data_IF_410267946673
#
_entry.id   IF_410267946673
#
_cell.length_a   1.000
_cell.length_b   1.000
_cell.length_c   1.000
_cell.angle_alpha   90.00
_cell.angle_beta   90.00
_cell.angle_gamma   90.00
#
_symmetry.space_group_name_H-M   'P 1'
#
loop_
_entity.id
_entity.type
_entity.pdbx_description
1 polymer ?
#
# COMPACT_ATOMS: atom_id res chain seq x y z
N UNK A 1 -34.44 -16.86 4.94
CA UNK A 1 -34.70 -16.61 5.83
C UNK A 1 -34.80 -17.49 6.90
N UNK A 2 -34.48 -17.76 7.69
CA UNK A 2 -34.39 -18.31 9.37
C UNK A 2 -34.15 -17.56 10.34
N UNK A 3 -34.75 -17.07 11.30
CA UNK A 3 -34.35 -16.67 12.44
C UNK A 3 -34.47 -17.91 13.18
N UNK A 4 -32.74 -17.74 14.52
CA UNK A 4 -33.32 -18.48 15.91
C UNK A 4 -32.74 -17.94 16.58
N UNK A 5 -33.41 -17.01 17.35
CA UNK A 5 -33.67 -16.26 18.81
C UNK A 5 -33.17 -17.73 19.68
N UNK A 6 -32.28 -17.84 20.65
CA UNK A 6 -32.77 -18.22 22.06
C UNK A 6 -31.63 -18.28 22.74
N UNK A 7 -32.28 -17.21 24.07
CA UNK A 7 -31.55 -16.29 24.79
C UNK A 7 -31.84 -17.58 26.16
N UNK A 8 -31.06 -17.39 27.26
CA UNK A 8 -31.12 -17.87 28.72
C UNK A 8 -30.38 -19.18 29.07
N UNK A 9 -29.66 -19.77 29.61
CA UNK A 9 -29.74 -20.20 30.81
C UNK A 9 -28.80 -19.63 31.89
N UNK A 10 -29.46 -18.68 32.73
CA UNK A 10 -28.33 -18.49 34.32
C UNK A 10 -28.46 -20.29 35.03
N UNK A 11 -26.67 -20.33 35.28
CA UNK A 11 -26.99 -21.03 36.50
C UNK A 11 -25.71 -20.21 37.11
N UNK A 12 -25.57 -19.79 38.57
CA UNK A 12 -24.62 -19.36 39.51
C UNK A 12 -24.32 -20.52 40.23
N UNK A 13 -23.16 -20.93 40.72
CA UNK A 13 -23.04 -21.54 42.36
C UNK A 13 -21.32 -21.07 42.81
N UNK A 14 -21.97 -21.13 44.05
CA UNK A 14 -20.79 -20.66 45.10
C UNK A 14 -20.53 -21.51 45.53
N UNK A 15 -18.72 -21.36 45.68
CA UNK A 15 -18.11 -22.00 46.74
C UNK A 15 -17.23 -21.04 46.79
N UNK A 16 -17.91 -20.59 48.71
CA UNK A 16 -16.48 -19.98 49.43
C UNK A 16 -15.71 -20.94 49.72
N UNK A 17 -14.70 -20.54 50.29
CA UNK A 17 -13.54 -21.13 50.95
C UNK A 17 -12.83 -20.32 51.13
N UNK A 18 -12.71 -19.01 52.18
CA UNK A 18 -11.55 -19.13 52.65
C UNK A 18 -10.38 -19.36 53.36
N UNK A 19 -8.57 -19.49 53.06
CA UNK A 19 -7.87 -19.86 54.21
C UNK A 19 -6.57 -18.89 54.11
N UNK A 20 -6.99 -18.26 55.17
CA UNK A 20 -5.96 -17.49 55.39
C UNK A 20 -4.06 -17.63 55.22
N UNK A 21 -3.49 -17.46 54.46
CA UNK A 21 -1.59 -17.73 54.64
C UNK A 21 -1.42 -16.01 54.53
N UNK A 22 -1.02 -15.90 55.89
CA UNK A 22 0.21 -14.83 55.89
C UNK A 22 1.56 -15.10 55.58
N UNK A 23 2.19 -14.73 54.29
CA UNK A 23 3.53 -14.64 54.56
C UNK A 23 3.67 -13.69 53.35
N UNK A 24 4.42 -12.62 52.82
CA UNK A 24 5.38 -12.10 52.18
C UNK A 24 4.54 -11.22 51.44
N UNK A 25 3.84 -9.73 52.11
CA UNK A 25 3.79 -8.81 50.82
C UNK A 25 5.26 -8.55 49.97
N UNK A 26 5.39 -8.90 49.58
CA UNK A 26 6.75 -8.80 48.45
C UNK A 26 5.42 -7.84 47.55
N UNK A 27 6.07 -6.25 48.30
CA UNK A 27 5.76 -4.87 47.36
C UNK A 27 6.03 -5.27 46.19
N UNK A 28 5.67 -5.84 45.19
CA UNK A 28 6.11 -5.70 43.68
C UNK A 28 5.94 -4.52 43.48
N UNK A 29 6.34 -3.49 43.10
CA UNK A 29 5.75 -2.01 42.30
C UNK A 29 5.91 -2.74 40.90
N UNK A 30 4.40 -1.77 41.02
CA UNK A 30 4.51 -2.30 39.25
C UNK A 30 5.82 -1.73 38.62
N UNK A 31 6.83 -3.00 37.59
CA UNK A 31 7.38 -2.22 37.04
C UNK A 31 6.96 -1.31 35.88
N UNK A 32 7.24 0.11 35.91
CA UNK A 32 7.18 1.01 35.83
C UNK A 32 7.07 0.83 34.46
N UNK A 33 6.29 0.62 33.30
CA UNK A 33 6.06 0.30 32.27
C UNK A 33 6.86 0.89 31.58
N UNK A 34 8.11 0.92 31.00
CA UNK A 34 8.98 1.29 30.29
C UNK A 34 8.23 2.06 29.02
N UNK A 35 7.90 3.36 29.45
CA UNK A 35 7.42 4.76 28.30
C UNK A 35 8.50 4.16 27.24
N UNK A 36 8.24 3.47 26.25
CA UNK A 36 9.49 3.21 25.24
C UNK A 36 9.71 4.36 24.62
N UNK A 37 11.54 4.45 24.64
CA UNK A 37 11.92 5.85 24.63
C UNK A 37 11.69 5.90 22.77
N UNK A 38 11.00 7.35 22.58
CA UNK A 38 10.75 7.29 20.64
C UNK A 38 12.15 7.08 19.98
N UNK A 39 11.81 6.22 19.03
CA UNK A 39 13.11 6.05 18.37
C UNK A 39 14.09 7.29 17.51
N UNK A 40 15.36 7.59 17.16
CA UNK A 40 15.85 8.36 16.83
C UNK A 40 15.36 8.84 15.45
N UNK A 41 16.09 9.93 15.18
CA UNK A 41 15.55 10.85 13.85
C UNK A 41 15.57 9.85 12.86
N UNK A 42 16.34 8.65 12.49
CA UNK A 42 16.85 7.91 11.67
C UNK A 42 15.72 6.97 11.21
N UNK A 43 14.55 6.64 12.05
CA UNK A 43 13.88 5.94 12.20
C UNK A 43 12.51 6.98 11.12
N UNK A 44 12.30 8.06 11.54
CA UNK A 44 11.90 9.43 11.04
C UNK A 44 12.03 9.22 9.45
N UNK A 45 13.00 9.42 9.54
CA UNK A 45 13.69 9.68 7.57
C UNK A 45 13.80 8.40 7.43
N UNK A 46 13.93 7.12 7.65
CA UNK A 46 12.89 5.63 6.84
C UNK A 46 11.34 5.80 6.83
N UNK A 47 10.53 6.33 7.46
CA UNK A 47 9.43 6.68 7.05
C UNK A 47 9.33 7.10 5.94
N UNK A 48 9.59 8.90 6.17
CA UNK A 48 9.67 9.30 5.45
C UNK A 48 9.87 9.01 3.84
N UNK A 49 10.92 8.12 3.51
CA UNK A 49 11.45 7.63 2.26
C UNK A 49 10.39 6.40 1.89
N UNK A 50 9.58 5.36 2.76
CA UNK A 50 8.80 4.74 2.26
C UNK A 50 7.69 5.57 2.00
N UNK A 51 7.43 6.56 2.38
CA UNK A 51 6.21 7.64 2.21
C UNK A 51 6.01 7.87 0.61
N UNK A 52 7.55 8.23 0.05
CA UNK A 52 7.71 9.25 -1.18
C UNK A 52 7.68 7.92 -2.00
N UNK A 53 8.50 7.08 -1.86
CA UNK A 53 8.58 5.95 -2.69
C UNK A 53 7.23 5.34 -2.68
N UNK A 54 6.08 5.12 -1.63
CA UNK A 54 4.88 4.37 -2.01
C UNK A 54 4.31 5.60 -3.14
N UNK A 55 4.49 6.56 -2.81
CA UNK A 55 3.34 7.80 -3.66
C UNK A 55 4.62 7.60 -5.19
N UNK A 56 5.87 7.75 -5.82
CA UNK A 56 6.11 7.08 -6.39
C UNK A 56 5.27 6.10 -7.13
N UNK A 57 5.15 4.97 -6.45
CA UNK A 57 5.15 3.74 -6.88
C UNK A 57 3.56 3.74 -7.11
N UNK A 58 2.75 3.91 -6.85
CA UNK A 58 1.14 4.44 -7.05
C UNK A 58 1.22 5.77 -8.43
N UNK A 59 1.88 6.25 -8.31
CA UNK A 59 2.28 7.11 -9.89
C UNK A 59 2.14 6.44 -11.16
N UNK A 60 3.27 5.58 -10.82
CA UNK A 60 3.89 4.72 -11.94
C UNK A 60 3.32 4.07 -12.55
N UNK A 61 1.92 2.94 -11.09
CA UNK A 61 1.45 2.01 -11.54
C UNK A 61 0.31 3.06 -12.34
N UNK A 62 -0.78 3.91 -12.16
CA UNK A 62 -1.86 4.49 -12.38
C UNK A 62 -1.40 4.70 -13.94
N UNK A 63 0.11 5.22 -14.24
CA UNK A 63 0.97 5.56 -15.58
C UNK A 63 0.76 4.08 -16.45
N UNK A 64 1.16 3.25 -15.84
CA UNK A 64 0.94 1.65 -16.63
C UNK A 64 -0.09 1.24 -16.95
N UNK A 65 -1.42 1.21 -15.98
CA UNK A 65 -2.65 1.06 -16.12
C UNK A 65 -3.72 1.90 -17.05
N UNK A 66 -2.83 3.50 -17.02
CA UNK A 66 -3.58 4.29 -18.02
C UNK A 66 -3.24 3.90 -19.15
N UNK A 67 -2.09 3.24 -19.80
CA UNK A 67 -1.74 2.45 -21.03
C UNK A 67 -2.27 1.45 -21.45
N UNK A 68 -2.50 0.37 -20.29
CA UNK A 68 -3.47 -0.59 -20.37
C UNK A 68 -4.92 -0.17 -21.07
N UNK A 69 -5.35 0.53 -19.92
CA UNK A 69 -6.50 0.75 -20.37
C UNK A 69 -6.92 1.73 -21.81
N UNK A 70 -6.28 2.46 -22.41
CA UNK A 70 -5.96 2.75 -23.72
C UNK A 70 -5.67 1.33 -24.99
N UNK A 71 -4.74 0.69 -24.47
CA UNK A 71 -4.75 -0.11 -25.71
C UNK A 71 -5.86 -1.09 -25.73
N UNK A 72 -6.77 -1.24 -24.34
CA UNK A 72 -8.34 -1.45 -24.71
C UNK A 72 -8.98 -0.82 -25.55
N UNK A 73 -8.90 0.32 -25.52
CA UNK A 73 -10.27 1.69 -25.64
C UNK A 73 -9.65 1.36 -27.39
N UNK A 74 -8.63 1.15 -27.95
CA UNK A 74 -8.36 1.14 -29.13
C UNK A 74 -8.48 -0.40 -29.79
N UNK A 75 -8.53 -1.18 -28.80
CA UNK A 75 -8.63 -2.99 -29.36
C UNK A 75 -10.32 -2.60 -29.99
N UNK A 76 -10.84 -2.20 -28.83
CA UNK A 76 -12.87 -1.96 -28.83
C UNK A 76 -12.86 -0.81 -30.57
N UNK A 77 -12.28 0.02 -30.81
CA UNK A 77 -12.61 0.77 -31.60
C UNK A 77 -11.69 0.05 -33.14
N UNK A 78 -11.06 -1.09 -32.89
CA UNK A 78 -10.57 -1.41 -34.32
C UNK A 78 -11.50 -3.09 -34.20
N UNK A 79 -12.33 -3.11 -33.02
CA UNK A 79 -13.52 -4.45 -33.57
C UNK A 79 -14.61 -4.10 -33.83
N UNK A 80 -14.79 -2.38 -33.51
CA UNK A 80 -15.91 -2.14 -34.01
C UNK A 80 -15.59 -1.42 -35.52
N UNK A 81 -14.74 -0.73 -35.70
CA UNK A 81 -14.42 -0.58 -37.69
C UNK A 81 -14.16 -1.49 -38.31
N UNK A 82 -13.82 -2.80 -37.98
CA UNK A 82 -13.52 -3.85 -38.80
C UNK A 82 -14.82 -4.37 -39.37
N UNK A 83 -15.58 -4.15 -38.35
CA UNK A 83 -17.31 -4.77 -38.67
C UNK A 83 -18.18 -4.31 -39.59
N UNK A 84 -17.58 -2.49 -39.55
CA UNK A 84 -18.78 -1.55 -40.30
C UNK A 84 -18.04 -1.18 -41.50
N UNK A 85 -16.63 -1.27 -41.63
CA UNK A 85 -15.73 -0.68 -42.66
C UNK A 85 -15.69 -0.83 -43.89
N UNK A 86 -16.01 -0.32 -44.89
CA UNK A 86 -15.94 0.09 -46.35
C UNK A 86 -14.57 -0.08 -46.50
N UNK A 87 -13.73 -1.66 -47.36
CA UNK A 87 -12.58 -1.53 -47.91
C UNK A 87 -12.14 -1.07 -48.81
N UNK A 88 -13.14 -0.45 -50.01
CA UNK A 88 -12.82 0.66 -51.28
C UNK A 88 -12.80 1.76 -50.72
N UNK A 89 -13.15 2.03 -49.40
CA UNK A 89 -12.75 3.62 -49.22
C UNK A 89 -11.68 4.24 -48.66
N UNK A 90 -10.50 4.71 -49.12
CA UNK A 90 -9.16 4.78 -48.72
C UNK A 90 -8.93 5.42 -47.41
N UNK A 91 -10.12 6.67 -47.34
CA UNK A 91 -9.69 6.99 -45.61
C UNK A 91 -10.66 6.28 -44.30
N UNK A 92 -10.94 5.39 -44.81
CA UNK A 92 -11.47 4.38 -43.59
C UNK A 92 -10.44 3.18 -43.55
N UNK A 93 -9.41 2.85 -44.26
CA UNK A 93 -8.21 1.59 -44.79
C UNK A 93 -6.79 3.32 -43.63
N UNK A 94 -6.96 4.11 -43.87
CA UNK A 94 -5.93 4.70 -43.36
C UNK A 94 -6.41 5.20 -42.17
N UNK A 95 -7.44 5.42 -41.32
CA UNK A 95 -8.06 5.17 -40.05
C UNK A 95 -7.72 4.25 -39.27
N UNK A 96 -8.44 2.87 -39.84
CA UNK A 96 -7.72 1.99 -39.14
C UNK A 96 -6.42 1.82 -38.81
N UNK A 97 -5.79 1.81 -39.87
CA UNK A 97 -4.15 1.80 -39.81
C UNK A 97 -3.42 2.77 -39.02
N UNK A 98 -4.11 3.63 -38.75
CA UNK A 98 -3.50 4.58 -37.51
C UNK A 98 -3.98 4.12 -36.12
N UNK A 99 -5.39 3.26 -35.87
CA UNK A 99 -5.76 2.56 -34.84
C UNK A 99 -4.77 1.53 -34.55
N UNK A 100 -3.99 1.01 -35.49
CA UNK A 100 -3.43 -0.77 -35.57
C UNK A 100 -2.01 0.17 -34.49
N UNK A 101 -1.79 1.42 -35.66
CA UNK A 101 0.07 1.66 -35.41
C UNK A 101 -0.14 2.38 -33.73
N UNK A 102 -0.84 2.72 -33.41
CA UNK A 102 -1.06 3.67 -32.00
C UNK A 102 -1.15 2.46 -30.97
N UNK A 103 -2.26 1.34 -31.08
CA UNK A 103 -2.25 0.20 -30.24
C UNK A 103 -0.92 -0.50 -30.30
N UNK A 104 0.00 -0.77 -31.16
CA UNK A 104 1.15 -1.02 -31.13
C UNK A 104 2.40 -0.21 -30.57
N UNK A 105 2.61 0.53 -30.96
CA UNK A 105 3.11 1.47 -30.13
C UNK A 105 2.90 1.34 -28.47
N UNK A 106 2.03 1.61 -28.48
CA UNK A 106 0.71 1.73 -26.85
C UNK A 106 1.44 0.21 -25.93
N UNK A 107 1.26 -0.59 -26.51
CA UNK A 107 1.65 -2.57 -26.76
C UNK A 107 3.31 -2.52 -26.60
N UNK A 108 4.44 -2.22 -27.20
CA UNK A 108 5.49 -2.09 -27.15
C UNK A 108 6.52 -1.01 -26.46
N UNK A 109 5.24 0.25 -25.67
CA UNK A 109 5.96 0.67 -24.53
C UNK A 109 5.39 0.13 -23.76
N UNK A 110 4.42 -0.43 -22.96
CA UNK A 110 3.25 -1.33 -22.17
C UNK A 110 4.49 -2.39 -21.35
N UNK A 111 4.40 -3.29 -22.49
CA UNK A 111 5.74 -4.69 -22.36
C UNK A 111 6.96 -3.99 -21.86
N UNK A 112 7.68 -3.04 -22.47
CA UNK A 112 9.37 -2.76 -22.59
C UNK A 112 9.43 -1.76 -21.23
N UNK A 113 9.56 -0.39 -21.87
CA UNK A 113 9.90 0.74 -20.42
C UNK A 113 8.70 0.80 -19.47
N UNK A 114 7.49 0.81 -20.17
CA UNK A 114 6.46 0.72 -18.97
C UNK A 114 6.38 -0.37 -17.69
N UNK A 115 6.84 -1.43 -18.26
CA UNK A 115 6.68 -2.57 -16.83
C UNK A 115 7.64 -2.68 -16.37
N UNK A 116 8.65 -2.38 -17.12
CA UNK A 116 10.24 -2.36 -16.81
C UNK A 116 10.47 -1.01 -15.23
N UNK A 117 10.09 0.23 -15.59
CA UNK A 117 9.85 1.29 -14.70
C UNK A 117 8.71 0.81 -13.57
N UNK A 118 7.92 -0.02 -13.98
CA UNK A 118 6.89 -0.44 -12.28
C UNK A 118 7.83 -1.54 -11.60
N UNK A 119 8.36 -2.44 -12.90
CA UNK A 119 8.95 -3.22 -11.78
C UNK A 119 9.94 -3.05 -10.85
N UNK A 120 10.85 -1.86 -11.30
CA UNK A 120 12.21 -0.97 -10.35
C UNK A 120 11.19 -0.32 -9.83
N UNK A 121 9.94 0.64 -10.19
CA UNK A 121 9.64 1.45 -8.46
C UNK A 121 9.18 0.26 -7.36
N UNK A 122 8.53 -0.73 -7.74
CA UNK A 122 8.01 -1.98 -6.82
C UNK A 122 9.61 -2.32 -5.91
N UNK A 123 10.65 -2.78 -6.79
CA UNK A 123 11.20 -3.29 -5.89
C UNK A 123 12.53 -2.05 -5.21
N UNK A 124 11.95 -1.27 -5.57
CA UNK A 124 12.97 0.25 -4.26
C UNK A 124 11.85 0.23 -3.43
N UNK A 125 10.54 -0.09 -3.66
CA UNK A 125 9.47 0.77 -3.00
C UNK A 125 9.89 -0.66 -1.54
N UNK A 126 9.61 -1.74 -2.03
CA UNK A 126 10.10 -3.39 -1.29
C UNK A 126 11.18 -3.13 -0.63
N UNK A 127 12.28 -2.68 -1.08
CA UNK A 127 13.86 -2.75 -0.78
C UNK A 127 13.95 -2.06 0.84
N UNK A 128 12.47 -0.63 0.40
CA UNK A 128 12.75 0.58 1.52
C UNK A 128 11.60 0.33 2.61
N UNK A 129 10.74 -0.59 2.62
CA UNK A 129 10.12 -1.58 3.23
C UNK A 129 10.62 -2.47 4.04
N UNK A 130 11.45 -2.91 3.77
CA UNK A 130 11.95 -4.30 4.04
C UNK A 130 13.29 -3.68 5.22
N UNK A 131 13.71 -2.66 4.86
CA UNK A 131 15.02 -1.55 5.84
C UNK A 131 14.70 -1.17 6.82
N UNK A 132 13.19 -0.23 6.37
CA UNK A 132 12.40 0.58 7.57
C UNK A 132 11.32 -0.99 8.71
N UNK A 133 11.32 -1.85 8.43
CA UNK A 133 10.52 -2.87 9.18
C UNK A 133 11.46 -3.60 9.59
N UNK A 134 12.73 -3.92 8.83
CA UNK A 134 14.03 -4.32 10.37
C UNK A 134 14.58 -3.54 11.57
N UNK A 135 14.71 -2.31 11.11
CA UNK A 135 14.97 -1.17 12.25
C UNK A 135 14.35 -1.05 12.82
N UNK A 136 13.22 -0.16 12.26
CA UNK A 136 11.90 0.62 13.00
C UNK A 136 10.73 0.33 13.43
N UNK A 137 10.19 -1.05 12.44
CA UNK A 137 8.91 -1.45 12.54
C UNK A 137 8.29 -1.96 14.07
N UNK A 138 7.65 -1.46 15.17
CA UNK A 138 7.22 -1.70 15.73
C UNK A 138 7.23 -0.31 17.28
N UNK A 139 8.37 0.06 16.67
CA UNK A 139 9.17 1.06 17.12
C UNK A 139 8.06 2.48 17.41
N UNK A 140 7.56 3.13 18.56
CA UNK A 140 7.23 4.36 18.41
C UNK A 140 7.97 5.79 18.24
N UNK A 141 7.46 6.51 17.37
CA UNK A 141 7.83 7.34 16.98
C UNK A 141 7.36 8.77 17.04
N UNK A 142 7.99 9.84 17.57
CA UNK A 142 7.40 11.13 17.93
C UNK A 142 6.68 11.41 16.71
N UNK A 143 5.41 12.09 16.86
CA UNK A 143 4.02 12.20 16.05
C UNK A 143 4.75 13.29 15.54
N UNK A 144 5.15 14.80 16.21
CA UNK A 144 5.22 16.24 15.63
C UNK A 144 6.62 16.26 14.93
N UNK A 145 7.42 15.47 15.39
CA UNK A 145 8.88 15.10 14.37
C UNK A 145 8.31 14.61 13.06
N UNK A 146 7.51 13.41 13.08
CA UNK A 146 7.06 13.08 12.21
C UNK A 146 5.97 13.71 10.65
N UNK A 147 5.19 14.41 11.59
CA UNK A 147 4.52 15.23 10.97
C UNK A 147 5.32 16.39 10.42
N UNK A 148 6.29 16.83 10.84
CA UNK A 148 6.94 18.23 10.24
C UNK A 148 8.18 17.54 9.17
N UNK A 149 8.97 16.76 9.37
CA UNK A 149 9.54 15.73 8.31
C UNK A 149 8.29 15.45 7.47
N UNK A 150 7.22 14.93 7.53
CA UNK A 150 5.97 15.14 6.52
C UNK A 150 5.75 16.16 5.72
N UNK A 151 5.59 17.75 6.66
CA UNK A 151 5.23 18.74 6.11
C UNK A 151 6.48 19.07 4.64
N UNK A 152 7.94 18.99 5.57
CA UNK A 152 8.67 18.93 4.45
C UNK A 152 9.49 18.33 3.53
N UNK A 153 8.60 17.05 3.49
CA UNK A 153 9.22 16.28 2.44
C UNK A 153 10.90 15.75 2.82
N UNK A 154 11.39 15.91 4.42
CA UNK A 154 13.04 15.95 4.33
C UNK A 154 13.10 15.20 6.03
N UNK A 155 14.25 14.52 5.27
CA UNK A 155 14.86 14.20 7.22
C UNK A 155 15.21 15.05 8.06
N UNK A 156 14.40 14.75 9.25
CA UNK A 156 15.04 15.96 10.35
C UNK A 156 16.51 16.01 10.50
N UNK A 157 17.32 17.10 10.91
CA UNK A 157 18.31 17.27 11.00
C UNK A 157 19.05 16.42 12.11
N UNK A 158 19.93 15.38 12.36
CA UNK A 158 20.44 14.87 13.46
C UNK A 158 21.27 15.89 14.34
N UNK A 159 20.66 15.46 15.62
CA UNK A 159 21.46 16.26 16.46
C UNK A 159 21.37 14.86 17.48
#
# INVERSE_FOLDING_TARGET
MRRSTMWHVLTARHVLMAAAGLAGAAVTFPAMAQVPVPVGPDCVCLRIAVDALGANLAATRQSYDGMQAEIGQIDNQLAAERSTMDVNNPAAIARFRQLLERRDTLFEQSKGPGFSELSAATDRYGARVQDYNARCAGRPMDPGVLAQARAVGACPPPY
#
